data_IF_912547793816
#
_entry.id   IF_912547793816
#
_cell.length_a   1.000
_cell.length_b   1.000
_cell.length_c   1.000
_cell.angle_alpha   90.00
_cell.angle_beta   90.00
_cell.angle_gamma   90.00
#
_symmetry.space_group_name_H-M   'P 1'
#
loop_
_entity.id
_entity.type
_entity.pdbx_description
1 polymer ?
#
# COMPACT_ATOMS: atom_id res chain seq x y z
N UNK A 1 -3.74 16.10 -3.97
CA UNK A 1 -2.95 15.07 -2.75
C UNK A 1 -3.88 14.22 -1.82
N UNK A 2 -4.69 13.41 -2.34
CA UNK A 2 -5.91 13.46 -1.66
C UNK A 2 -6.30 11.67 -1.34
N UNK A 3 -5.59 11.14 -2.68
CA UNK A 3 -5.55 9.73 -2.82
C UNK A 3 -4.82 8.82 -1.68
N UNK A 4 -3.63 9.28 -1.24
CA UNK A 4 -2.94 8.39 -0.23
C UNK A 4 -3.14 8.62 1.28
N UNK A 5 -3.98 9.97 1.47
CA UNK A 5 -4.33 9.92 2.49
C UNK A 5 -5.95 9.21 2.35
N UNK A 6 -6.62 8.83 1.41
CA UNK A 6 -8.03 8.13 1.65
C UNK A 6 -8.23 6.57 1.63
N UNK A 7 -6.92 6.37 0.69
CA UNK A 7 -6.66 4.82 0.46
C UNK A 7 -6.39 4.18 2.26
N UNK A 8 -5.01 5.21 2.91
CA UNK A 8 -5.37 5.15 4.47
C UNK A 8 -6.47 4.39 5.31
N UNK A 9 -7.07 5.70 4.79
CA UNK A 9 -8.24 6.19 6.31
C UNK A 9 -9.11 4.83 5.48
N UNK A 10 -9.47 4.18 4.42
CA UNK A 10 -10.29 3.56 4.02
C UNK A 10 -9.92 2.11 3.97
N UNK A 11 -8.60 1.59 4.11
CA UNK A 11 -7.83 0.28 3.88
C UNK A 11 -6.83 -0.25 5.54
N UNK A 12 -6.44 1.05 6.28
CA UNK A 12 -5.91 0.48 7.17
C UNK A 12 -6.61 -0.40 8.01
N UNK A 13 -5.74 -1.31 8.74
CA UNK A 13 -5.88 -2.43 9.34
C UNK A 13 -7.15 -3.71 8.75
N UNK A 14 -7.16 -3.49 7.15
CA UNK A 14 -8.01 -4.26 6.29
C UNK A 14 -7.21 -5.92 5.74
N UNK A 15 -5.67 -4.75 5.49
CA UNK A 15 -4.91 -5.58 4.83
C UNK A 15 -4.01 -6.59 5.53
N UNK A 16 -2.95 -7.71 4.59
CA UNK A 16 -2.25 -8.14 5.58
C UNK A 16 -0.47 -7.35 6.09
N UNK A 17 -0.39 -7.74 7.35
CA UNK A 17 0.21 -7.49 8.44
C UNK A 17 1.56 -7.60 7.89
N UNK A 18 2.93 -6.57 7.72
CA UNK A 18 4.40 -7.43 7.93
C UNK A 18 4.59 -6.63 9.25
N UNK A 19 4.74 -7.06 10.20
CA UNK A 19 5.04 -7.21 11.94
C UNK A 19 6.42 -7.05 12.03
N UNK A 20 7.21 -6.16 12.43
CA UNK A 20 8.80 -6.64 13.24
C UNK A 20 8.99 -5.50 14.70
N UNK A 21 9.21 -6.53 15.64
CA UNK A 21 9.53 -6.62 17.12
C UNK A 21 8.16 -5.67 17.43
N UNK A 22 6.75 -6.80 17.00
CA UNK A 22 6.13 -6.08 17.59
C UNK A 22 5.15 -4.97 17.06
N UNK A 23 5.58 -4.22 15.84
CA UNK A 23 5.16 -3.28 15.32
C UNK A 23 4.75 -3.84 13.80
N UNK A 24 3.76 -3.17 13.78
CA UNK A 24 3.01 -3.43 12.04
C UNK A 24 4.04 -2.37 11.40
N UNK A 25 5.34 -2.91 10.58
CA UNK A 25 5.93 -1.56 9.50
C UNK A 25 5.50 -1.57 8.38
N UNK A 26 4.26 -2.57 7.93
CA UNK A 26 3.81 -2.59 6.36
C UNK A 26 2.48 -3.13 6.68
N UNK A 27 1.47 -2.74 5.33
CA UNK A 27 0.23 -3.87 5.44
C UNK A 27 0.31 -3.65 3.69
N UNK A 28 -0.29 -4.67 3.45
CA UNK A 28 -0.48 -4.90 1.99
C UNK A 28 -1.91 -4.94 1.62
N UNK A 29 -2.75 -3.67 1.02
CA UNK A 29 -4.34 -4.02 0.92
C UNK A 29 -4.53 -3.73 -0.61
N UNK A 30 -5.66 -4.68 -0.77
CA UNK A 30 -6.25 -4.79 -2.12
C UNK A 30 -7.40 -3.68 -2.01
N UNK A 31 -7.40 -2.40 -2.78
CA UNK A 31 -8.37 -1.96 -2.79
C UNK A 31 -9.65 -1.95 -3.35
N UNK A 32 -9.78 -3.33 -4.18
CA UNK A 32 -10.58 -4.15 -5.39
C UNK A 32 -10.68 -2.79 -6.27
N UNK A 33 -10.34 -2.28 -6.91
CA UNK A 33 -10.56 -0.92 -7.87
C UNK A 33 -10.99 0.27 -7.20
N UNK A 34 -11.47 0.73 -6.12
CA UNK A 34 -11.69 1.56 -5.79
C UNK A 34 -10.76 2.39 -5.84
N UNK A 35 -9.01 2.11 -6.14
CA UNK A 35 -8.28 3.27 -6.08
C UNK A 35 -7.08 2.01 -7.16
N UNK A 36 -6.83 2.90 -8.53
CA UNK A 36 -6.20 2.70 -8.80
C UNK A 36 -4.27 3.72 -8.99
N UNK A 37 -3.56 2.25 -9.07
CA UNK A 37 -2.14 2.84 -9.33
C UNK A 37 -1.42 2.44 -10.31
N UNK A 38 -0.49 2.94 -10.35
CA UNK A 38 0.88 2.16 -11.51
C UNK A 38 2.37 1.85 -10.93
N UNK A 39 2.15 0.29 -10.64
CA UNK A 39 3.31 -0.32 -10.17
C UNK A 39 4.25 -0.07 -11.17
N UNK A 40 5.43 0.18 -10.94
CA UNK A 40 6.83 0.50 -11.87
C UNK A 40 7.62 -0.70 -11.27
N UNK A 41 8.10 -2.05 -12.20
CA UNK A 41 8.74 -3.25 -11.60
C UNK A 41 10.23 -3.06 -11.75
N UNK A 42 10.88 -3.85 -11.22
CA UNK A 42 12.59 -3.96 -11.33
C UNK A 42 13.04 -3.02 -12.71
N UNK A 43 12.46 -3.64 -13.89
CA UNK A 43 12.65 -3.50 -15.42
C UNK A 43 12.13 -2.07 -15.96
N UNK A 44 11.30 -1.39 -15.14
CA UNK A 44 10.90 -0.39 -15.37
C UNK A 44 9.39 -0.40 -16.13
N UNK A 45 9.27 -1.60 -16.28
CA UNK A 45 7.63 -2.21 -17.05
C UNK A 45 6.74 -1.36 -15.88
N UNK A 46 5.49 -1.34 -16.53
CA UNK A 46 4.29 -0.18 -15.79
C UNK A 46 3.12 -1.08 -15.96
N UNK A 47 2.52 -1.05 -14.87
CA UNK A 47 1.05 -2.49 -14.70
C UNK A 47 0.33 -1.23 -13.76
N UNK A 48 -1.13 -1.77 -14.40
CA UNK A 48 -2.13 -1.02 -13.38
C UNK A 48 -2.41 -2.26 -12.22
N UNK A 49 -2.60 -1.67 -10.90
CA UNK A 49 -3.47 -2.03 -9.73
C UNK A 49 -3.57 -1.41 -9.16
N UNK A 50 -5.00 -2.08 -8.03
CA UNK A 50 -5.42 -2.16 -6.81
C UNK A 50 -4.95 -2.05 -5.81
N UNK A 51 -3.51 -2.83 -6.09
CA UNK A 51 -3.19 -3.28 -4.51
C UNK A 51 -2.07 -2.19 -4.23
N UNK A 52 -2.05 -1.74 -2.95
CA UNK A 52 -1.34 -0.52 -2.37
C UNK A 52 -0.35 -1.19 -1.15
N UNK A 53 0.58 -0.81 -0.82
CA UNK A 53 1.72 -1.27 0.09
C UNK A 53 1.47 0.41 0.75
N UNK A 54 0.90 -0.05 2.34
CA UNK A 54 0.87 1.31 3.43
C UNK A 54 2.18 1.18 4.46
N UNK A 55 3.47 1.60 4.18
CA UNK A 55 4.43 1.86 5.28
C UNK A 55 4.54 2.72 6.25
N UNK A 56 4.50 1.96 7.33
CA UNK A 56 4.47 2.98 8.94
C UNK A 56 5.75 3.14 9.15
N UNK A 57 6.06 4.85 9.43
CA UNK A 57 6.95 4.91 10.29
C UNK A 57 6.98 5.23 11.49
N UNK A 58 8.56 4.69 12.22
CA UNK A 58 8.07 5.04 13.78
C UNK A 58 7.41 6.54 14.25
N UNK A 59 7.44 7.56 13.72
CA UNK A 59 6.50 8.52 14.61
C UNK A 59 4.89 8.00 13.66
N UNK A 60 4.58 7.80 13.50
CA UNK A 60 3.14 7.43 12.77
C UNK A 60 2.56 7.71 11.91
N UNK A 61 3.31 8.85 10.54
CA UNK A 61 3.48 8.61 9.63
C UNK A 61 3.20 7.34 8.61
N UNK A 62 2.30 7.39 7.47
CA UNK A 62 2.28 6.41 6.78
C UNK A 62 2.26 6.86 4.94
N UNK A 63 3.22 6.14 4.79
CA UNK A 63 3.10 6.39 2.94
C UNK A 63 2.69 5.45 2.02
N UNK A 64 1.88 5.54 1.10
CA UNK A 64 0.98 4.63 0.69
C UNK A 64 1.85 4.68 -1.13
N UNK A 65 1.90 2.95 -1.29
CA UNK A 65 2.77 2.94 -2.67
C UNK A 65 1.92 1.91 -3.36
N UNK A 66 1.93 2.34 -4.65
CA UNK A 66 1.41 1.12 -5.58
C UNK A 66 2.14 0.10 -5.41
N UNK A 67 1.68 -1.17 -5.27
CA UNK A 67 1.94 -2.32 -5.28
C UNK A 67 1.81 -3.34 -6.32
N UNK A 68 2.56 -4.31 -6.78
CA UNK A 68 2.69 -5.34 -7.39
C UNK A 68 1.16 -6.09 -7.75
N UNK A 69 0.37 -6.07 -8.69
CA UNK A 69 -0.51 -6.43 -8.64
C UNK A 69 -0.45 -8.07 -8.65
N UNK A 70 0.29 -9.05 -8.90
CA UNK A 70 0.41 -10.52 -8.96
C UNK A 70 1.84 -10.66 -8.05
N UNK A 71 1.77 -11.09 -6.46
CA UNK A 71 2.67 -11.42 -5.80
C UNK A 71 3.30 -11.95 -6.16
#
# INVERSE_FOLDING_TARGET
METARNILNDFQNTGEKIERDEKIIKEIVDTQGKYIGIYINEKGERSVTSRFTIHYDSKGTAHIVPANPRP
#
